data_IF_885835381542
#
_entry.id   IF_885835381542
#
_cell.length_a   1.000
_cell.length_b   1.000
_cell.length_c   1.000
_cell.angle_alpha   90.00
_cell.angle_beta   90.00
_cell.angle_gamma   90.00
#
_symmetry.space_group_name_H-M   'P 1'
#
loop_
_entity.id
_entity.type
_entity.pdbx_description
1 polymer ?
#
# COMPACT_ATOMS: atom_id res chain seq x y z
N UNK A 1 17.37 -0.32 5.40
CA UNK A 1 17.19 0.97 5.76
C UNK A 1 17.61 1.44 6.41
N UNK A 2 17.14 0.80 8.05
CA UNK A 2 17.55 0.67 8.92
C UNK A 2 19.06 1.91 9.53
N UNK A 3 19.92 0.77 8.97
CA UNK A 3 20.91 1.28 9.12
C UNK A 3 22.21 2.69 8.54
N UNK A 4 21.17 3.26 7.35
CA UNK A 4 21.05 3.96 6.86
C UNK A 4 22.10 5.65 7.25
N UNK A 5 23.10 6.06 6.89
CA UNK A 5 23.88 7.13 7.27
C UNK A 5 24.11 8.25 5.60
N UNK A 6 24.14 9.53 6.12
CA UNK A 6 24.40 10.08 5.27
C UNK A 6 25.79 10.08 4.46
N UNK A 7 26.67 9.35 5.14
CA UNK A 7 28.07 8.80 4.04
C UNK A 7 27.60 7.93 3.17
N UNK A 8 26.76 6.87 3.65
CA UNK A 8 26.33 5.62 3.02
C UNK A 8 25.49 6.30 2.00
N UNK A 9 24.43 7.00 2.35
CA UNK A 9 23.55 7.30 1.39
C UNK A 9 24.07 8.59 0.28
N UNK A 10 25.22 9.10 0.23
CA UNK A 10 26.08 9.99 -0.37
C UNK A 10 26.57 9.04 -1.84
N UNK A 11 27.15 7.78 -1.01
CA UNK A 11 27.94 7.05 -1.47
C UNK A 11 27.21 6.34 -2.53
N UNK A 12 25.88 5.69 -2.40
CA UNK A 12 24.84 5.08 -3.35
C UNK A 12 24.40 6.49 -3.87
N UNK A 13 24.25 7.37 -3.68
CA UNK A 13 23.80 8.50 -5.02
C UNK A 13 24.57 8.39 -6.04
N UNK A 14 26.22 8.58 -5.61
CA UNK A 14 27.39 8.74 -6.47
C UNK A 14 27.73 7.35 -7.21
N UNK A 15 26.76 6.63 -6.96
CA UNK A 15 27.40 5.14 -7.95
C UNK A 15 26.23 4.99 -9.12
N UNK A 16 26.49 4.84 -10.41
CA UNK A 16 25.88 4.58 -11.17
C UNK A 16 25.50 3.10 -10.90
N UNK A 17 24.32 2.52 -10.79
CA UNK A 17 23.25 1.82 -10.62
C UNK A 17 22.35 1.57 -11.46
N UNK A 18 22.24 0.54 -11.99
CA UNK A 18 20.93 0.11 -13.43
C UNK A 18 19.58 -0.75 -12.59
N UNK A 19 19.90 -1.63 -11.53
CA UNK A 19 18.92 -2.36 -10.41
C UNK A 19 17.72 -1.35 -9.40
N UNK A 20 17.20 -2.09 -9.48
CA UNK A 20 16.49 -1.01 -8.35
C UNK A 20 16.78 -1.16 -6.46
N UNK A 21 16.58 -0.25 -6.03
CA UNK A 21 17.12 0.09 -4.85
C UNK A 21 15.91 -0.74 -3.71
N UNK A 22 16.22 -2.00 -2.64
CA UNK A 22 15.08 -2.02 -2.67
C UNK A 22 15.55 -2.49 -0.80
N UNK A 23 14.59 -2.57 0.06
CA UNK A 23 15.06 -2.22 1.41
C UNK A 23 13.80 -3.27 2.00
N UNK A 24 13.79 -3.14 3.26
CA UNK A 24 12.61 -3.92 3.71
C UNK A 24 12.45 -3.41 5.16
N UNK A 25 10.77 -3.04 5.27
CA UNK A 25 10.01 -2.68 5.93
C UNK A 25 9.09 -3.56 6.71
N UNK A 26 9.41 -4.25 7.76
CA UNK A 26 8.35 -5.10 8.01
C UNK A 26 7.81 -4.71 9.25
N UNK A 27 8.29 -4.40 10.29
CA UNK A 27 8.11 -3.74 11.53
C UNK A 27 7.19 -2.57 11.62
N UNK A 28 5.76 -2.61 12.72
CA UNK A 28 4.77 -2.10 12.40
C UNK A 28 3.58 -1.72 13.76
N UNK A 29 4.20 -2.82 14.77
CA UNK A 29 3.65 -2.74 16.24
C UNK A 29 4.11 -1.87 16.87
N UNK A 30 2.93 -0.72 17.74
CA UNK A 30 3.34 0.24 18.49
C UNK A 30 3.32 -0.40 20.15
N UNK A 31 2.87 -1.14 20.11
CA UNK A 31 2.60 -2.14 21.78
C UNK A 31 3.81 -2.85 21.91
N UNK A 32 4.97 -2.94 20.89
CA UNK A 32 6.10 -3.28 21.25
C UNK A 32 7.28 -2.89 21.02
N UNK A 33 7.98 -2.41 21.79
CA UNK A 33 9.02 -1.15 22.19
C UNK A 33 9.73 -1.51 21.11
N UNK A 34 10.76 -2.72 21.39
CA UNK A 34 11.46 -3.23 20.41
C UNK A 34 11.04 -2.96 18.94
N UNK A 35 9.94 -3.17 18.44
CA UNK A 35 9.78 -3.22 16.75
C UNK A 35 9.66 -2.03 17.08
N UNK A 36 8.96 -1.01 17.35
CA UNK A 36 8.85 -0.22 17.29
C UNK A 36 10.44 0.65 16.96
N UNK A 37 10.98 0.99 18.11
CA UNK A 37 12.63 1.28 17.65
C UNK A 37 13.08 0.61 16.33
N UNK A 38 12.99 -0.04 15.76
CA UNK A 38 12.67 -0.56 14.47
C UNK A 38 11.78 -0.13 12.94
N UNK A 39 10.82 0.14 13.60
CA UNK A 39 10.22 1.13 12.75
C UNK A 39 10.75 2.36 12.79
N UNK A 40 11.46 3.53 13.49
CA UNK A 40 11.87 4.44 13.77
C UNK A 40 13.28 4.65 13.02
N UNK A 41 13.53 3.54 13.42
CA UNK A 41 15.02 3.47 12.68
C UNK A 41 15.02 3.62 11.09
N UNK A 42 14.04 2.70 10.96
CA UNK A 42 12.85 2.50 9.14
C UNK A 42 13.09 4.02 8.58
N UNK A 43 11.85 4.67 9.17
CA UNK A 43 11.70 6.08 8.97
C UNK A 43 12.86 7.08 8.77
N UNK A 44 13.83 6.99 10.21
CA UNK A 44 14.97 8.03 9.91
C UNK A 44 15.83 7.52 8.61
N UNK A 45 15.99 5.88 8.26
CA UNK A 45 16.78 5.48 7.03
C UNK A 45 16.45 6.19 5.75
N UNK A 46 14.72 6.24 5.80
CA UNK A 46 14.10 6.78 4.76
C UNK A 46 14.83 8.12 4.62
N UNK A 47 13.93 9.54 5.72
CA UNK A 47 14.71 10.37 5.02
C UNK A 47 15.91 10.69 5.20
N UNK A 48 17.00 10.23 5.56
CA UNK A 48 18.31 10.16 5.13
C UNK A 48 18.68 9.57 3.79
N UNK A 49 18.08 8.62 3.46
CA UNK A 49 17.99 7.98 1.81
C UNK A 49 17.51 9.20 0.98
N UNK A 50 16.07 9.55 1.30
CA UNK A 50 15.70 10.77 0.17
C UNK A 50 16.13 12.14 0.11
N UNK A 51 17.46 12.21 0.95
CA UNK A 51 17.81 13.53 0.96
C UNK A 51 18.46 13.45 -0.17
N UNK A 52 18.95 12.34 -0.29
CA UNK A 52 20.16 12.04 -1.25
C UNK A 52 20.17 11.52 -2.74
N UNK A 53 19.11 10.34 -2.65
CA UNK A 53 18.73 9.37 -3.92
C UNK A 53 17.56 9.54 -4.20
N UNK A 54 17.21 10.12 -5.74
CA UNK A 54 15.69 10.71 -5.92
C UNK A 54 15.77 9.50 -6.85
N UNK A 55 16.27 8.68 -7.45
CA UNK A 55 15.79 7.03 -7.69
C UNK A 55 14.83 6.52 -7.40
N UNK A 56 14.05 6.11 -7.98
CA UNK A 56 12.44 4.96 -7.59
C UNK A 56 12.67 4.12 -6.42
N UNK A 57 12.74 3.98 -5.22
CA UNK A 57 13.11 2.99 -4.39
C UNK A 57 12.04 2.14 -3.77
N UNK A 58 12.45 0.63 -3.78
CA UNK A 58 10.73 -0.38 -3.59
C UNK A 58 11.44 -1.19 -2.19
N UNK A 59 10.27 -1.09 -1.25
CA UNK A 59 10.64 -1.36 -0.19
C UNK A 59 9.67 -2.66 -0.01
N UNK A 60 10.12 -4.17 0.57
CA UNK A 60 9.24 -5.11 0.37
C UNK A 60 8.92 -4.91 2.23
N UNK A 61 6.72 -5.11 2.21
CA UNK A 61 6.30 -5.25 3.48
C UNK A 61 5.76 -6.55 3.54
N UNK A 62 6.35 -7.59 4.27
CA UNK A 62 5.98 -8.89 4.95
C UNK A 62 4.52 -8.60 5.48
N UNK A 63 3.78 -9.44 4.90
CA UNK A 63 2.62 -9.28 5.64
C UNK A 63 2.37 -11.00 6.22
N UNK A 64 1.07 -11.13 6.92
CA UNK A 64 0.87 -12.28 7.78
C UNK A 64 1.59 -12.95 8.44
N UNK A 65 2.73 -12.38 8.86
CA UNK A 65 3.89 -12.98 9.76
C UNK A 65 3.77 -12.97 10.92
N UNK A 66 3.41 -11.75 11.83
CA UNK A 66 3.52 -11.65 13.08
C UNK A 66 1.76 -11.82 13.52
N UNK A 67 1.06 -12.16 12.55
CA UNK A 67 -0.82 -12.09 12.99
C UNK A 67 -1.35 -11.97 11.34
N UNK A 68 -2.94 -13.01 11.90
CA UNK A 68 -3.56 -13.64 10.83
C UNK A 68 -4.88 -12.34 10.86
N UNK A 69 -4.78 -11.12 11.17
CA UNK A 69 -5.70 -10.46 12.10
C UNK A 69 -6.03 -9.00 11.52
N UNK A 70 -6.87 -8.45 11.39
CA UNK A 70 -7.05 -7.20 11.31
C UNK A 70 -6.29 -6.08 11.43
N UNK A 71 -5.06 -6.57 12.40
CA UNK A 71 -4.27 -5.75 13.44
C UNK A 71 -3.34 -5.83 11.56
N UNK A 72 -2.69 -6.68 11.76
CA UNK A 72 -1.62 -7.15 10.61
C UNK A 72 -2.29 -6.25 9.38
N UNK A 73 -3.58 -6.15 8.65
CA UNK A 73 -3.87 -5.50 7.78
C UNK A 73 -3.58 -3.89 7.92
N UNK A 74 -3.85 -3.50 9.00
CA UNK A 74 -4.05 -2.05 9.08
C UNK A 74 -2.23 -1.79 9.60
N UNK A 75 -1.61 -2.25 9.75
CA UNK A 75 -0.70 -2.24 9.92
C UNK A 75 0.45 -2.56 8.13
N UNK A 76 0.15 -3.47 7.38
CA UNK A 76 -0.24 -3.08 5.72
C UNK A 76 -0.24 -1.95 5.22
N UNK A 77 -1.53 -1.47 5.80
CA UNK A 77 -2.05 -0.03 5.27
C UNK A 77 -0.96 1.11 5.53
N UNK A 78 -0.88 1.13 7.18
CA UNK A 78 0.22 2.16 7.18
C UNK A 78 1.09 2.08 7.09
N UNK A 79 1.74 0.82 6.62
CA UNK A 79 3.45 0.93 6.33
C UNK A 79 3.08 1.45 5.22
N UNK A 80 2.28 0.67 3.66
CA UNK A 80 1.87 1.59 2.27
C UNK A 80 2.32 2.90 2.66
N UNK A 81 1.03 3.46 3.56
CA UNK A 81 0.78 5.03 3.33
C UNK A 81 2.09 6.08 3.86
N UNK A 82 3.22 5.45 4.81
CA UNK A 82 4.45 6.14 5.36
C UNK A 82 5.39 5.59 3.59
N UNK A 83 5.23 4.69 3.13
CA UNK A 83 6.24 4.80 1.81
C UNK A 83 5.74 5.87 1.03
N UNK A 84 4.18 5.70 0.52
CA UNK A 84 3.65 6.74 -0.27
C UNK A 84 4.66 7.98 -0.16
N UNK A 85 4.39 8.45 1.23
CA UNK A 85 5.11 10.14 1.59
C UNK A 85 6.52 10.22 1.57
N UNK A 86 7.00 8.65 1.67
CA UNK A 86 8.34 9.15 1.38
C UNK A 86 8.95 8.75 -0.63
N UNK A 87 7.47 8.80 -1.10
CA UNK A 87 7.71 8.40 -2.67
C UNK A 87 8.50 6.85 -2.86
N UNK A 88 7.94 6.44 -2.20
CA UNK A 88 8.74 4.84 -2.26
C UNK A 88 7.59 3.71 -2.57
N UNK A 89 8.04 3.08 -3.55
CA UNK A 89 6.96 1.57 -4.05
C UNK A 89 7.03 0.52 -2.85
N UNK A 90 5.69 -0.06 -2.23
CA UNK A 90 5.83 -0.78 -1.32
C UNK A 90 5.83 -2.28 -2.44
N UNK A 91 6.61 -3.33 -2.17
CA UNK A 91 6.17 -4.96 -2.07
C UNK A 91 6.05 -5.57 -1.62
N UNK A 92 4.39 -6.02 -1.44
CA UNK A 92 4.15 -6.82 -0.59
C UNK A 92 4.57 -8.44 -0.35
N UNK A 93 4.91 -8.80 0.18
CA UNK A 93 5.51 -9.90 0.68
C UNK A 93 4.48 -10.81 1.79
N UNK A 94 3.99 -11.74 1.18
CA UNK A 94 2.77 -12.95 2.30
C UNK A 94 3.72 -14.07 2.39
N UNK A 95 3.46 -14.01 3.58
CA UNK A 95 3.85 -14.95 4.21
C UNK A 95 3.21 -16.89 4.32
N UNK A 96 3.82 -17.41 4.02
CA UNK A 96 2.96 -18.86 3.77
C UNK A 96 2.17 -18.87 4.38
N UNK A 97 1.96 -18.79 5.78
CA UNK A 97 0.83 -18.92 6.74
C UNK A 97 -0.38 -17.42 6.40
N UNK A 98 -0.55 -16.46 5.29
CA UNK A 98 -1.00 -15.80 4.72
C UNK A 98 -3.06 -16.59 4.10
N UNK A 99 -2.58 -17.76 3.74
CA UNK A 99 -3.73 -18.96 3.63
C UNK A 99 -4.57 -19.68 4.50
N UNK A 100 -3.97 -19.31 5.90
CA UNK A 100 -5.07 -19.67 6.95
C UNK A 100 -6.12 -18.64 7.70
N UNK A 101 -5.62 -17.45 7.41
CA UNK A 101 -6.16 -15.91 7.45
C UNK A 101 -7.97 -16.45 6.91
N UNK A 102 -8.59 -15.22 7.69
CA UNK A 102 -9.73 -15.47 6.86
C UNK A 102 -9.70 -13.90 5.76
N UNK A 103 -8.84 -12.85 6.12
CA UNK A 103 -8.33 -11.96 5.13
C UNK A 103 -7.70 -12.18 4.50
N UNK A 104 -7.17 -14.01 3.60
CA UNK A 104 -6.45 -14.37 2.60
C UNK A 104 -6.86 -13.64 1.20
N UNK A 105 -7.91 -13.59 1.19
CA UNK A 105 -8.20 -12.35 -0.18
C UNK A 105 -7.57 -11.33 0.00
N UNK A 106 -8.30 -10.63 0.61
CA UNK A 106 -7.88 -9.19 1.13
C UNK A 106 -5.92 -8.85 0.98
N UNK A 107 -5.13 -9.76 1.75
CA UNK A 107 -3.63 -9.56 1.75
C UNK A 107 -3.26 -10.30 -0.02
N UNK A 108 -3.63 -10.88 -0.59
CA UNK A 108 -3.95 -11.36 -2.13
C UNK A 108 -4.49 -9.86 -3.17
N UNK A 109 -5.19 -9.26 -2.90
CA UNK A 109 -5.64 -7.92 -3.12
C UNK A 109 -4.46 -6.59 -3.11
N UNK A 110 -4.46 -7.06 -1.92
CA UNK A 110 -3.26 -5.52 -1.31
C UNK A 110 -1.95 -5.99 -2.10
N UNK A 111 -1.26 -7.28 -2.09
CA UNK A 111 -0.21 -7.45 -3.10
C UNK A 111 -0.42 -7.41 -4.46
N UNK A 112 -1.54 -7.68 -5.43
CA UNK A 112 -1.61 -7.22 -6.60
C UNK A 112 -2.07 -6.17 -6.94
N UNK A 113 -2.51 -5.01 -5.96
CA UNK A 113 -2.00 -3.59 -6.29
C UNK A 113 -1.10 -2.97 -6.07
N UNK A 114 -0.41 -3.46 -5.23
CA UNK A 114 0.91 -2.83 -4.33
C UNK A 114 2.38 -3.44 -5.83
N UNK A 115 2.23 -4.34 -6.37
CA UNK A 115 3.36 -4.71 -6.07
C UNK A 115 3.13 -4.59 -8.37
N UNK A 116 2.46 -4.18 -8.58
CA UNK A 116 2.08 -3.19 -10.06
C UNK A 116 2.25 -1.77 -10.07
N UNK A 117 3.58 -1.06 -10.00
CA UNK A 117 3.98 -0.03 -9.88
C UNK A 117 2.38 1.05 -10.72
N UNK A 118 2.06 0.69 -12.01
CA UNK A 118 0.70 1.03 -12.77
C UNK A 118 -0.38 0.82 -12.79
N UNK A 119 -0.41 0.25 -11.14
CA UNK A 119 -2.02 0.53 -10.69
C UNK A 119 -2.01 1.16 -9.16
N UNK A 120 -0.88 0.93 -8.32
CA UNK A 120 -0.13 1.51 -7.62
C UNK A 120 -0.10 3.19 -7.41
N UNK A 121 0.51 3.54 -8.51
CA UNK A 121 0.94 5.17 -8.50
C UNK A 121 -0.23 5.72 -9.19
N UNK A 122 -1.33 5.25 -10.06
CA UNK A 122 -2.69 5.68 -10.94
C UNK A 122 -3.97 5.89 -9.71
N UNK A 123 -3.99 5.01 -8.57
CA UNK A 123 -4.92 4.48 -8.42
C UNK A 123 -5.18 4.34 -6.31
N UNK A 124 -5.93 4.33 -5.68
CA UNK A 124 -5.87 4.16 -4.39
C UNK A 124 -6.38 2.87 -4.33
N UNK A 125 -6.70 1.98 -3.19
CA UNK A 125 -6.99 0.31 -3.24
C UNK A 125 -8.45 0.30 -3.28
N UNK A 126 -9.22 1.23 -3.23
CA UNK A 126 -10.71 1.29 -3.48
C UNK A 126 -10.62 1.40 -4.73
N UNK A 127 -10.20 2.40 -5.47
CA UNK A 127 -9.91 2.59 -6.82
C UNK A 127 -9.64 1.37 -7.26
N UNK A 128 -8.74 0.65 -7.04
CA UNK A 128 -8.11 -0.38 -8.11
C UNK A 128 -9.25 -1.79 -7.69
N UNK A 129 -10.51 -1.92 -6.38
CA UNK A 129 -11.35 -2.78 -6.12
C UNK A 129 -12.33 -2.62 -6.91
N UNK A 130 -12.85 -1.56 -7.14
CA UNK A 130 -13.66 -1.05 -7.78
C UNK A 130 -13.67 -1.28 -9.30
N UNK A 131 -12.73 -0.89 -10.17
CA UNK A 131 -12.29 -1.05 -11.35
C UNK A 131 -12.08 -2.90 -11.39
N UNK A 132 -11.97 -3.51 -10.42
CA UNK A 132 -11.96 -5.13 -10.76
C UNK A 132 -13.27 -5.34 -10.80
N UNK A 133 -14.45 -4.69 -10.22
CA UNK A 133 -15.32 -5.06 -10.34
C UNK A 133 -16.51 -4.82 -11.53
N UNK A 134 -15.45 -3.53 -12.17
CA UNK A 134 -16.43 -3.12 -13.39
C UNK A 134 -15.88 -4.22 -14.54
N UNK A 135 -14.74 -4.62 -14.62
CA UNK A 135 -14.57 -5.63 -15.29
C UNK A 135 -15.39 -6.61 -15.08
N UNK A 136 -15.40 -7.28 -14.12
CA UNK A 136 -16.30 -8.44 -13.98
C UNK A 136 -17.64 -8.52 -14.37
N UNK A 137 -18.14 -7.05 -13.85
CA UNK A 137 -19.40 -6.87 -14.48
C UNK A 137 -19.51 -6.73 -15.73
N UNK A 138 -18.74 -6.13 -16.64
CA UNK A 138 -18.61 -5.71 -17.90
C UNK A 138 -19.27 -4.66 -18.39
N UNK A 139 -18.88 -3.46 -17.07
CA UNK A 139 -19.20 -2.05 -17.32
C UNK A 139 -17.78 -1.40 -17.29
N UNK A 140 -18.11 -0.16 -17.86
CA UNK A 140 -17.05 1.02 -18.23
C UNK A 140 -17.90 2.02 -17.05
N UNK A 141 -17.25 2.69 -16.12
CA UNK A 141 -17.87 3.41 -15.62
C UNK A 141 -16.82 5.30 -16.05
N UNK A 142 -17.86 5.67 -16.53
CA UNK A 142 -16.80 7.04 -16.74
C UNK A 142 -15.84 7.64 -15.69
N UNK A 143 -15.17 7.85 -15.88
CA UNK A 143 -13.72 8.59 -15.09
C UNK A 143 -13.90 10.07 -15.88
N UNK A 144 -14.49 10.94 -14.83
CA UNK A 144 -14.45 11.89 -14.83
C UNK A 144 -13.44 12.94 -14.62
N UNK A 145 -12.45 13.37 -14.94
CA UNK A 145 -11.54 14.30 -14.47
C UNK A 145 -10.62 13.93 -13.87
N UNK A 146 -9.88 12.38 -14.26
CA UNK A 146 -9.11 11.70 -13.56
C UNK A 146 -9.69 10.85 -12.30
N UNK A 147 -10.98 11.12 -11.93
CA UNK A 147 -11.55 10.68 -10.23
C UNK A 147 -12.51 9.68 -11.04
N UNK A 148 -11.96 8.12 -10.59
CA UNK A 148 -12.54 7.52 -10.26
C UNK A 148 -14.07 7.71 -9.06
N UNK A 149 -15.50 7.17 -9.21
CA UNK A 149 -16.05 7.18 -8.44
C UNK A 149 -15.88 6.16 -7.01
N UNK A 150 -16.24 7.34 -5.66
CA UNK A 150 -15.89 6.19 -4.57
C UNK A 150 -16.70 5.30 -4.62
N UNK A 151 -18.20 4.35 -4.94
CA UNK A 151 -18.69 4.01 -5.09
C UNK A 151 -18.74 3.00 -6.53
N UNK A 152 -19.25 1.91 -6.67
CA UNK A 152 -20.33 1.71 -7.65
C UNK A 152 -21.28 1.40 -7.81
N UNK A 153 -20.77 1.97 -8.97
CA UNK A 153 -22.64 2.78 -10.04
C UNK A 153 -23.13 1.83 -10.89
N UNK A 154 -24.14 1.42 -10.93
CA UNK A 154 -24.93 0.62 -11.97
C UNK A 154 -25.31 1.62 -13.10
N UNK A 155 -25.80 1.63 -14.44
CA UNK A 155 -25.85 2.19 -15.45
C UNK A 155 -27.37 1.72 -15.49
N UNK A 156 -28.73 3.48 -15.38
CA UNK A 156 -29.75 2.78 -15.43
C UNK A 156 -30.33 1.58 -15.94
N UNK A 157 -31.25 0.65 -15.60
CA UNK A 157 -31.75 -0.77 -16.64
C UNK A 157 -30.67 -1.61 -16.55
N UNK A 158 -29.30 -1.46 -15.93
CA UNK A 158 -28.52 -2.75 -15.84
C UNK A 158 -28.62 -3.76 -14.80
N UNK A 159 -28.50 -5.12 -15.51
CA UNK A 159 -28.77 -6.16 -14.39
C UNK A 159 -27.67 -6.43 -13.97
N UNK A 160 -27.05 -6.19 -12.62
CA UNK A 160 -25.85 -6.53 -12.05
C UNK A 160 -25.61 -8.13 -12.12
N UNK A 161 -24.33 -9.02 -12.54
CA UNK A 161 -24.36 -10.32 -12.11
C UNK A 161 -24.44 -10.49 -10.68
N UNK A 162 -24.86 -12.00 -10.06
CA UNK A 162 -25.54 -12.20 -8.55
C UNK A 162 -24.25 -11.80 -7.92
N UNK A 163 -22.65 -12.16 -8.00
CA UNK A 163 -21.93 -12.72 -7.45
C UNK A 163 -20.76 -10.96 -7.97
N UNK A 164 -19.95 -10.79 -6.34
CA UNK A 164 -18.85 -9.59 -6.98
C UNK A 164 -17.72 -10.55 -7.17
N UNK A 165 -17.02 -9.38 -7.79
CA UNK A 165 -15.49 -10.27 -7.82
C UNK A 165 -14.63 -10.63 -6.89
N UNK A 166 -14.02 -11.19 -6.22
CA UNK A 166 -13.51 -11.79 -5.00
C UNK A 166 -12.42 -10.50 -4.51
N UNK A 167 -12.00 -9.67 -5.43
CA UNK A 167 -11.52 -7.97 -4.84
C UNK A 167 -12.34 -6.98 -3.99
N UNK A 168 -13.13 -6.97 -5.11
CA UNK A 168 -14.59 -5.95 -4.61
C UNK A 168 -15.20 -6.89 -3.27
N UNK A 169 -15.34 -8.12 -3.33
CA UNK A 169 -16.12 -8.65 -2.37
C UNK A 169 -15.49 -8.55 -0.93
N UNK A 170 -13.89 -8.57 -1.11
CA UNK A 170 -13.10 -8.43 0.14
C UNK A 170 -12.84 -7.51 0.45
N UNK A 171 -12.93 -6.02 -0.02
CA UNK A 171 -13.11 -5.22 0.25
C UNK A 171 -14.01 -4.40 1.10
N UNK A 172 -15.22 -4.47 0.72
CA UNK A 172 -16.62 -4.40 1.53
C UNK A 172 -16.40 -5.13 2.93
N UNK A 173 -16.20 -6.30 2.48
CA UNK A 173 -16.78 -7.27 3.79
C UNK A 173 -15.66 -6.51 5.04
N UNK A 174 -14.78 -5.80 4.81
CA UNK A 174 -13.66 -5.58 5.67
C UNK A 174 -13.97 -4.19 6.12
N UNK A 175 -14.61 -3.28 4.97
CA UNK A 175 -14.73 -2.00 5.15
C UNK A 175 -16.00 -2.11 6.02
N UNK A 176 -16.96 -3.29 5.77
CA UNK A 176 -18.07 -3.39 7.11
C UNK A 176 -18.00 -3.89 7.96
N UNK A 177 -16.81 -5.06 8.30
CA UNK A 177 -16.10 -4.59 9.52
C UNK A 177 -15.39 -3.88 10.23
N UNK A 178 -14.23 -2.88 9.50
CA UNK A 178 -13.78 -2.28 10.14
C UNK A 178 -13.23 -0.96 9.16
N UNK A 179 -14.66 -0.04 10.04
CA UNK A 179 -14.96 1.31 8.92
C UNK A 179 -13.79 1.94 8.79
N UNK A 180 -13.57 2.18 10.15
CA UNK A 180 -12.30 3.33 10.66
C UNK A 180 -11.21 2.81 9.94
N UNK A 181 -10.46 1.73 9.59
CA UNK A 181 -9.49 1.40 8.62
C UNK A 181 -9.60 1.67 7.56
N UNK A 182 -11.04 1.84 6.90
CA UNK A 182 -11.06 1.74 5.48
C UNK A 182 -11.32 2.79 5.48
N UNK A 183 -11.86 4.06 6.08
CA UNK A 183 -12.16 5.59 5.90
C UNK A 183 -10.28 6.02 6.11
N UNK A 184 -9.57 5.54 6.82
CA UNK A 184 -7.91 6.17 7.19
C UNK A 184 -7.44 5.77 5.90
N UNK A 185 -7.63 4.74 5.21
CA UNK A 185 -6.71 3.97 4.31
C UNK A 185 -6.79 3.78 2.61
N UNK A 186 -8.19 3.56 2.18
CA UNK A 186 -8.82 2.98 1.26
C UNK A 186 -8.41 3.79 0.23
N UNK A 187 -8.64 5.47 0.27
CA UNK A 187 -8.79 6.47 -0.53
C UNK A 187 -7.53 7.00 -0.66
N UNK A 188 -6.41 6.58 0.23
CA UNK A 188 -4.97 7.33 -0.07
C UNK A 188 -4.74 6.99 -1.55
N UNK A 189 -3.78 8.14 -2.27
CA UNK A 189 -3.50 7.82 -3.58
C UNK A 189 -2.03 7.98 -3.44
N UNK A 190 -1.17 7.19 -4.04
CA UNK A 190 0.22 7.76 -4.09
C UNK A 190 1.22 9.02 -4.94
N UNK A 191 0.18 9.59 -5.82
CA UNK A 191 0.21 11.16 -6.25
C UNK A 191 -0.08 11.79 -4.97
N UNK A 192 -0.98 12.10 -4.57
CA UNK A 192 -1.39 12.56 -3.52
C UNK A 192 -0.84 13.25 -1.99
N UNK A 193 0.34 11.48 -1.73
CA UNK A 193 0.97 11.39 -1.12
C UNK A 193 2.46 11.40 -1.04
N UNK A 194 3.08 11.09 -2.18
CA UNK A 194 4.44 11.47 -2.73
C UNK A 194 5.10 12.43 -2.01
N UNK A 195 5.95 12.74 -1.96
CA UNK A 195 7.11 13.59 -0.84
C UNK A 195 6.46 14.72 0.08
N UNK A 196 5.55 14.67 0.98
CA UNK A 196 5.05 14.90 1.81
C UNK A 196 5.71 14.86 3.19
N UNK A 197 6.43 13.84 3.40
CA UNK A 197 7.15 13.59 4.45
C UNK A 197 8.02 14.71 4.86
N UNK A 198 8.32 15.71 3.20
CA UNK A 198 8.86 17.27 3.73
C UNK A 198 8.58 18.04 4.43
N UNK A 199 7.27 18.12 4.72
CA UNK A 199 6.05 18.86 5.56
C UNK A 199 6.16 18.22 7.41
N UNK A 200 6.70 17.15 7.44
CA UNK A 200 6.21 16.75 8.51
C UNK A 200 7.36 17.58 9.25
N UNK A 201 6.88 18.33 10.42
CA UNK A 201 7.03 18.95 11.42
C UNK A 201 7.56 17.98 12.51
N UNK A 202 8.97 17.26 12.58
CA UNK A 202 9.54 16.20 13.76
C UNK A 202 9.38 17.03 14.79
#
# INVERSE_FOLDING_TARGET
>A
IRLMTDEKAKLFAGVKYYGDYIFAFDHYRKDDAHEWKQVEQTIRGLEIWKKYVTKETKLYVLVAFDGLDYQDIEGAFWRIKILMEYGCLPYIMRFEDYKKSQYKTLYTQLARWCNQPSFFKKMSFRQFCIRNEEYHQGIQQPVKNGKYPSRLKFPKGFTPKPTFCACYRAMIEFEEEYPEIAKKYYDLRFEDLKDTFKNRKL
#
